data_IF_963037025007
#
_entry.id   IF_963037025007
#
_cell.length_a   1.000
_cell.length_b   1.000
_cell.length_c   1.000
_cell.angle_alpha   90.00
_cell.angle_beta   90.00
_cell.angle_gamma   90.00
#
_symmetry.space_group_name_H-M   'P 1'
#
loop_
_entity.id
_entity.type
_entity.pdbx_description
1 polymer ?
#
# COMPACT_ATOMS: atom_id res chain seq x y z
N UNK A 1 -22.08 -26.11 -9.59
CA UNK A 1 -22.48 -24.90 -9.93
C UNK A 1 -21.16 -23.82 -10.36
N UNK A 2 -21.37 -23.23 -11.59
CA UNK A 2 -20.65 -22.42 -12.03
C UNK A 2 -20.84 -21.21 -12.17
N UNK A 3 -19.88 -20.10 -12.27
CA UNK A 3 -20.11 -19.68 -12.15
C UNK A 3 -20.17 -18.07 -13.44
N UNK A 4 -20.82 -17.35 -13.46
CA UNK A 4 -20.99 -16.80 -14.81
C UNK A 4 -19.69 -16.35 -15.50
N UNK A 5 -19.55 -16.21 -16.49
CA UNK A 5 -18.51 -15.17 -17.19
C UNK A 5 -18.12 -14.21 -16.85
N UNK A 6 -19.47 -13.35 -17.02
CA UNK A 6 -19.13 -11.90 -16.77
C UNK A 6 -18.80 -12.11 -14.73
N UNK A 7 -19.16 -12.76 -14.17
CA UNK A 7 -18.65 -12.26 -12.53
C UNK A 7 -17.15 -13.05 -12.13
N UNK A 8 -17.19 -14.20 -13.09
CA UNK A 8 -15.60 -14.39 -13.46
C UNK A 8 -14.86 -13.35 -13.80
N UNK A 9 -14.73 -12.48 -15.06
CA UNK A 9 -14.62 -11.78 -15.47
C UNK A 9 -14.01 -10.34 -14.59
N UNK A 10 -15.14 -9.94 -13.72
CA UNK A 10 -15.33 -9.13 -13.10
C UNK A 10 -14.50 -9.02 -11.76
N UNK A 11 -14.82 -10.52 -11.18
CA UNK A 11 -14.04 -10.67 -10.28
C UNK A 11 -12.43 -10.93 -10.71
N UNK A 12 -12.07 -11.02 -11.87
CA UNK A 12 -10.62 -11.00 -11.84
C UNK A 12 -9.89 -9.68 -12.21
N UNK A 13 -11.24 -8.75 -13.26
CA UNK A 13 -10.33 -7.45 -12.82
C UNK A 13 -9.90 -6.91 -11.62
N UNK A 14 -11.19 -6.87 -10.72
CA UNK A 14 -10.65 -6.56 -9.46
C UNK A 14 -9.59 -7.07 -8.44
N UNK A 15 -9.60 -8.28 -8.77
CA UNK A 15 -8.06 -8.63 -8.24
C UNK A 15 -6.51 -8.31 -9.10
N UNK A 16 -7.01 -7.98 -9.80
CA UNK A 16 -6.00 -7.08 -10.58
C UNK A 16 -5.74 -6.02 -10.42
N UNK A 17 -6.60 -5.28 -10.06
CA UNK A 17 -6.40 -4.13 -9.37
C UNK A 17 -5.30 -4.38 -8.18
N UNK A 18 -6.45 -4.73 -7.20
CA UNK A 18 -5.77 -5.28 -6.31
C UNK A 18 -3.99 -5.49 -6.20
N UNK A 19 -4.08 -6.20 -6.80
CA UNK A 19 -2.37 -6.84 -6.68
C UNK A 19 -1.32 -5.57 -7.47
N UNK A 20 -2.37 -4.53 -8.16
CA UNK A 20 -1.19 -3.65 -9.08
C UNK A 20 -1.43 -2.06 -7.44
N UNK A 21 -2.00 -2.27 -6.64
CA UNK A 21 -1.89 -1.63 -5.83
C UNK A 21 -0.74 -2.16 -4.62
N UNK A 22 -0.85 -3.21 -4.41
CA UNK A 22 0.34 -4.10 -3.76
C UNK A 22 1.49 -3.99 -4.31
N UNK A 23 1.61 -4.15 -5.76
CA UNK A 23 2.54 -3.75 -6.56
C UNK A 23 3.41 -3.04 -6.04
N UNK A 24 2.62 -1.41 -6.14
CA UNK A 24 3.07 -0.27 -5.63
C UNK A 24 3.12 -0.13 -4.72
N UNK A 25 2.90 -0.23 -3.29
CA UNK A 25 3.57 -0.15 -2.29
C UNK A 25 4.64 -1.26 -1.89
N UNK A 26 4.55 -2.60 -2.42
CA UNK A 26 5.81 -3.27 -2.13
C UNK A 26 7.35 -2.20 -3.22
N UNK A 27 6.74 -1.37 -4.44
CA UNK A 27 7.82 -0.95 -5.00
C UNK A 27 8.64 0.41 -3.40
N UNK A 28 7.64 1.07 -3.08
CA UNK A 28 7.86 1.70 -2.40
C UNK A 28 8.59 1.22 -1.53
N UNK A 29 8.50 0.29 -0.25
CA UNK A 29 9.17 0.04 0.22
C UNK A 29 10.75 -0.61 -0.38
N UNK A 30 10.50 -0.95 -1.54
CA UNK A 30 11.96 -1.74 -1.82
C UNK A 30 12.56 -0.24 -2.04
N UNK A 31 12.22 0.66 -2.50
CA UNK A 31 12.91 2.06 -3.00
C UNK A 31 13.33 2.76 -1.58
N UNK A 32 12.78 2.34 -0.32
CA UNK A 32 13.24 2.87 1.11
C UNK A 32 14.15 1.87 1.38
N UNK A 33 14.33 1.10 1.23
CA UNK A 33 15.29 0.13 1.42
C UNK A 33 16.29 0.05 0.69
N UNK A 34 16.52 0.67 -0.62
CA UNK A 34 17.36 0.71 -1.45
C UNK A 34 17.91 2.51 -1.08
N UNK A 35 17.41 3.16 -0.50
CA UNK A 35 17.91 4.32 0.07
C UNK A 35 18.53 4.38 1.45
N UNK A 36 18.42 3.43 1.82
CA UNK A 36 18.74 2.74 3.39
C UNK A 36 19.93 2.50 2.96
N UNK A 37 20.24 1.59 2.26
CA UNK A 37 21.33 0.49 2.05
C UNK A 37 22.04 1.92 1.31
N UNK A 38 21.73 2.32 0.52
CA UNK A 38 22.90 3.31 -0.13
C UNK A 38 23.55 4.54 1.11
N UNK A 39 23.02 4.63 1.98
CA UNK A 39 22.99 5.49 3.01
C UNK A 39 24.25 4.81 4.46
N UNK A 40 24.25 3.16 4.23
CA UNK A 40 24.97 2.41 5.24
C UNK A 40 26.25 2.94 5.63
N UNK A 41 26.88 3.32 4.45
CA UNK A 41 28.53 3.35 4.24
C UNK A 41 28.79 4.79 4.98
N UNK A 42 27.66 6.01 4.74
CA UNK A 42 28.10 6.96 5.01
C UNK A 42 27.84 7.42 6.61
N UNK A 43 26.54 6.64 7.12
CA UNK A 43 26.60 6.30 8.45
C UNK A 43 27.13 5.96 8.96
N UNK A 44 27.93 4.97 8.68
CA UNK A 44 28.70 4.57 9.82
C UNK A 44 30.02 5.48 9.15
N UNK A 45 30.89 6.28 8.72
CA UNK A 45 31.91 6.99 8.89
C UNK A 45 31.15 8.28 8.99
N UNK A 46 30.33 8.70 9.52
CA UNK A 46 30.31 10.04 9.89
C UNK A 46 31.00 10.30 10.96
N UNK A 47 32.03 10.08 11.22
CA UNK A 47 32.24 10.10 12.44
C UNK A 47 33.12 10.66 12.86
N UNK A 48 32.58 12.10 13.18
CA UNK A 48 33.46 12.97 13.72
C UNK A 48 34.15 11.67 15.14
N UNK A 49 33.42 11.59 15.78
CA UNK A 49 33.66 10.74 16.91
C UNK A 49 34.55 9.57 16.29
N UNK A 50 34.76 9.01 15.77
CA UNK A 50 35.90 8.30 15.42
C UNK A 50 37.55 8.62 15.03
N UNK A 51 37.92 8.64 15.97
CA UNK A 51 39.69 8.73 16.45
C UNK A 51 40.53 7.84 16.81
N UNK A 52 41.63 8.25 16.75
CA UNK A 52 42.65 7.41 17.50
C UNK A 52 42.31 5.96 17.20
N UNK A 53 41.64 4.98 16.22
CA UNK A 53 41.43 3.76 15.60
C UNK A 53 39.91 3.71 16.83
N UNK A 54 39.13 4.23 17.48
CA UNK A 54 38.61 3.75 17.93
C UNK A 54 36.93 3.55 17.17
N UNK A 55 36.35 2.83 16.64
CA UNK A 55 34.79 3.02 16.25
C UNK A 55 33.79 3.61 16.78
N UNK A 56 32.83 3.68 16.40
CA UNK A 56 31.87 4.82 16.67
C UNK A 56 31.58 3.79 17.25
N UNK A 57 30.47 4.16 18.95
CA UNK A 57 29.91 3.34 19.38
C UNK A 57 28.37 2.41 18.61
N UNK A 58 28.01 1.58 18.56
CA UNK A 58 27.24 0.70 17.98
C UNK A 58 25.90 1.58 17.65
N UNK A 59 25.59 2.03 19.33
CA UNK A 59 24.45 2.48 19.21
C UNK A 59 23.98 3.89 19.02
N UNK A 60 25.30 4.50 18.74
CA UNK A 60 25.01 5.96 18.09
C UNK A 60 24.93 5.21 16.25
N UNK A 61 25.79 4.45 15.70
CA UNK A 61 24.86 3.49 14.47
C UNK A 61 23.64 3.94 14.39
N UNK A 62 23.34 2.76 14.86
CA UNK A 62 21.86 2.41 15.13
C UNK A 62 20.93 3.49 15.67
N UNK A 63 21.23 4.58 16.30
CA UNK A 63 20.15 5.82 16.56
C UNK A 63 20.42 6.72 15.01
N UNK A 64 21.27 6.74 14.76
CA UNK A 64 21.58 7.71 12.72
C UNK A 64 21.00 6.76 12.13
N UNK A 65 20.78 5.43 12.12
CA UNK A 65 20.23 4.46 10.94
C UNK A 65 18.59 4.64 11.43
N UNK A 66 17.97 4.23 12.61
CA UNK A 66 16.87 4.58 12.89
C UNK A 66 16.14 5.64 12.35
N UNK A 67 16.77 7.19 12.88
CA UNK A 67 16.41 8.39 12.33
C UNK A 67 16.73 8.55 11.36
N UNK A 68 17.53 8.21 9.74
CA UNK A 68 17.53 7.85 8.68
C UNK A 68 15.91 7.39 7.88
N UNK A 69 15.92 6.17 8.45
CA UNK A 69 14.95 5.32 8.18
C UNK A 69 13.65 6.02 8.42
N UNK A 70 13.47 7.18 9.71
CA UNK A 70 12.07 7.67 9.96
C UNK A 70 11.87 8.55 9.17
N UNK A 71 12.69 9.46 8.59
CA UNK A 71 12.61 10.19 7.56
C UNK A 71 12.28 9.94 6.48
N UNK A 72 13.06 9.24 5.79
CA UNK A 72 12.86 8.63 4.52
C UNK A 72 11.53 7.91 4.62
N UNK A 73 11.20 7.02 5.64
CA UNK A 73 9.54 6.55 5.84
C UNK A 73 8.89 7.92 5.35
N UNK A 74 9.23 9.29 6.32
CA UNK A 74 8.30 9.93 6.37
C UNK A 74 8.13 10.93 5.27
N UNK A 75 8.57 10.92 4.47
CA UNK A 75 8.64 11.57 3.30
C UNK A 75 7.62 10.82 1.95
N UNK A 76 7.67 9.47 2.24
CA UNK A 76 6.69 8.93 0.99
C UNK A 76 5.46 8.53 2.23
N UNK A 77 5.29 8.79 3.27
CA UNK A 77 4.67 7.92 4.07
C UNK A 77 2.68 8.66 3.78
N UNK A 78 3.02 9.94 2.92
CA UNK A 78 1.44 10.34 2.49
C UNK A 78 1.00 9.56 1.49
N UNK A 79 1.93 8.97 0.93
CA UNK A 79 1.77 8.17 -0.67
C UNK A 79 0.88 6.67 -0.01
N UNK A 80 2.24 6.29 1.35
CA UNK A 80 2.22 5.17 1.61
C UNK A 80 0.48 4.76 2.20
N UNK A 81 -0.01 5.98 3.00
CA UNK A 81 -1.17 6.04 3.62
C UNK A 81 -2.33 5.85 2.41
N UNK A 82 -2.12 6.75 1.38
CA UNK A 82 -3.00 6.97 0.27
C UNK A 82 -3.42 5.18 0.07
N UNK A 83 -2.12 4.61 -0.45
CA UNK A 83 -2.12 3.34 -1.05
C UNK A 83 -2.68 2.28 -0.64
N UNK A 84 -2.38 2.50 0.87
CA UNK A 84 -2.71 1.56 1.76
C UNK A 84 -4.77 1.23 2.31
N UNK A 85 -4.93 2.97 1.96
CA UNK A 85 -6.58 3.01 2.13
C UNK A 85 -7.11 2.60 0.75
N UNK A 86 -6.53 2.94 -0.83
CA UNK A 86 -6.83 1.98 -1.73
C UNK A 86 -6.89 0.78 -1.60
N UNK A 87 -5.73 -0.02 -1.14
CA UNK A 87 -6.06 -1.35 -0.93
C UNK A 87 -6.97 -2.06 -0.15
N UNK A 88 -7.15 -1.55 0.63
CA UNK A 88 -8.12 -1.54 2.02
C UNK A 88 -9.88 -1.91 1.60
N UNK A 89 -9.54 -0.73 0.78
CA UNK A 89 -10.93 -0.67 -0.45
C UNK A 89 -10.88 -1.70 -1.13
N UNK A 90 -10.38 -1.85 -1.81
CA UNK A 90 -9.97 -2.99 -3.52
C UNK A 90 -10.60 -4.66 -2.18
N UNK A 91 -9.78 -4.99 -1.26
CA UNK A 91 -9.95 -6.04 -0.32
C UNK A 91 -11.12 -6.14 -0.05
N UNK A 92 -11.82 -4.81 0.51
CA UNK A 92 -13.35 -4.78 0.67
C UNK A 92 -14.39 -5.56 -0.58
N UNK A 93 -13.74 -4.25 -0.92
CA UNK A 93 -14.87 -4.75 -2.00
C UNK A 93 -14.55 -6.49 -3.10
N UNK A 94 -13.63 -6.77 -3.13
CA UNK A 94 -13.75 -8.09 -3.12
C UNK A 94 -14.45 -9.11 -2.61
N UNK A 95 -14.24 -8.73 -1.07
CA UNK A 95 -14.60 -9.91 -0.25
C UNK A 95 -16.29 -9.75 -0.09
N UNK A 96 -16.56 -8.35 -0.17
CA UNK A 96 -18.09 -7.93 -0.62
C UNK A 96 -18.64 -8.49 -1.65
N UNK A 97 -17.82 -8.63 -2.85
CA UNK A 97 -18.36 -9.20 -4.11
C UNK A 97 -18.49 -10.80 -4.05
N UNK A 98 -17.17 -11.54 -3.30
CA UNK A 98 -17.26 -12.76 -3.27
C UNK A 98 -18.81 -13.26 -2.64
N UNK A 99 -19.14 -12.36 -1.57
CA UNK A 99 -19.95 -12.89 -0.38
C UNK A 99 -21.11 -12.47 -0.96
N UNK A 100 -21.73 -12.08 -2.28
CA UNK A 100 -23.23 -12.03 -2.71
C UNK A 100 -23.24 -13.31 -3.44
N UNK A 101 -24.65 -14.01 -3.47
CA UNK A 101 -24.44 -15.28 -4.34
C UNK A 101 -24.51 -14.96 -5.69
N UNK A 102 -24.50 -15.69 -6.84
CA UNK A 102 -24.30 -15.65 -7.99
C UNK A 102 -25.56 -15.40 -8.63
N UNK A 103 -26.55 -15.93 -8.00
CA UNK A 103 -27.85 -15.88 -8.90
C UNK A 103 -28.20 -14.63 -9.22
N UNK A 104 -27.65 -13.50 -7.92
CA UNK A 104 -28.12 -12.13 -7.84
C UNK A 104 -27.27 -11.19 -8.47
N UNK A 105 -25.92 -11.66 -9.07
CA UNK A 105 -25.02 -11.03 -9.76
C UNK A 105 -25.79 -9.82 -11.21
N UNK A 106 -26.79 -10.39 -11.35
CA UNK A 106 -27.38 -9.65 -12.65
C UNK A 106 -28.41 -8.52 -12.26
N UNK A 107 -28.88 -8.66 -11.16
CA UNK A 107 -29.54 -7.64 -10.56
C UNK A 107 -28.61 -6.49 -10.33
N UNK A 108 -27.40 -6.92 -9.53
CA UNK A 108 -26.62 -6.00 -8.83
C UNK A 108 -26.24 -5.63 -10.16
N UNK A 109 -25.59 -5.94 -11.38
CA UNK A 109 -25.44 -5.14 -12.32
C UNK A 109 -25.86 -4.25 -12.56
N UNK A 110 -27.49 -4.26 -13.08
CA UNK A 110 -28.27 -3.62 -13.30
C UNK A 110 -28.64 -2.17 -12.56
N UNK A 111 -28.61 -2.36 -10.86
CA UNK A 111 -28.24 -1.41 -10.05
C UNK A 111 -26.76 -0.75 -10.06
N UNK A 112 -25.97 -1.27 -10.57
CA UNK A 112 -24.89 -0.35 -10.23
C UNK A 112 -24.61 1.07 -10.51
N UNK A 113 -24.73 1.38 -11.73
CA UNK A 113 -24.99 2.58 -12.19
C UNK A 113 -25.32 3.36 -10.96
N UNK A 114 -26.96 3.26 -10.26
CA UNK A 114 -27.72 3.92 -9.49
C UNK A 114 -27.00 4.08 -8.01
N UNK A 115 -26.05 3.21 -8.11
CA UNK A 115 -25.54 2.91 -6.77
C UNK A 115 -24.15 3.79 -6.41
N UNK A 116 -23.76 3.75 -7.96
CA UNK A 116 -22.18 4.23 -7.76
C UNK A 116 -22.08 5.72 -7.92
N UNK A 117 -23.29 6.10 -8.55
CA UNK A 117 -23.97 7.67 -8.29
C UNK A 117 -24.18 7.70 -6.99
N UNK A 118 -25.11 7.24 -6.28
CA UNK A 118 -25.09 7.79 -4.71
C UNK A 118 -23.79 7.85 -4.02
N UNK A 119 -22.93 7.17 -4.50
CA UNK A 119 -21.58 6.88 -3.41
C UNK A 119 -21.02 7.67 -3.97
N UNK A 120 -21.01 8.39 -5.01
CA UNK A 120 -19.74 9.18 -5.35
C UNK A 120 -20.43 10.90 -5.18
N UNK A 121 -21.82 10.95 -5.10
CA UNK A 121 -22.11 12.39 -4.54
C UNK A 121 -22.56 12.49 -3.22
N UNK A 122 -22.61 11.12 -2.18
CA UNK A 122 -22.55 11.37 -1.07
C UNK A 122 -21.22 11.20 -0.45
N UNK A 123 -20.21 10.96 -1.02
CA UNK A 123 -19.25 10.90 -0.42
C UNK A 123 -18.26 11.83 -0.15
N UNK A 124 -18.91 11.50 0.02
CA UNK A 124 -18.56 12.15 0.13
C UNK A 124 -18.74 12.57 1.41
N UNK A 125 -19.50 12.51 1.44
CA UNK A 125 -19.99 12.28 2.39
C UNK A 125 -20.48 11.21 3.36
N UNK A 126 -20.17 10.96 3.42
CA UNK A 126 -20.69 10.42 4.08
C UNK A 126 -20.13 9.81 4.54
N UNK A 127 -19.70 9.77 4.39
CA UNK A 127 -19.81 9.30 4.94
C UNK A 127 -18.89 8.58 5.13
#
# INVERSE_FOLDING_TARGET
MTRSPERQALLFRMEEARRQTQRQLDMIDRQITARMTALIPSLGRRRSGYRRGKPPAPEAFLARYRSSLAAITAERQPEIDALSRKLARQEAAIAAFQAQPEFSASARVRNEDAVITVVRGARHEAL
#
